data_IF_913025088585
#
_entry.id   IF_913025088585
#
_cell.length_a   1.000
_cell.length_b   1.000
_cell.length_c   1.000
_cell.angle_alpha   90.00
_cell.angle_beta   90.00
_cell.angle_gamma   90.00
#
_symmetry.space_group_name_H-M   'P 1'
#
loop_
_entity.id
_entity.type
_entity.pdbx_description
1 polymer ?
#
# COMPACT_ATOMS: atom_id res chain seq x y z
N UNK A 1 -29.90 1.17 -1.69
CA UNK A 1 -30.80 2.53 -1.25
C UNK A 1 -31.04 2.67 -0.29
N UNK A 2 -30.46 4.11 0.56
CA UNK A 2 -30.65 3.87 1.71
C UNK A 2 -32.51 4.26 2.15
N UNK A 3 -32.99 3.71 3.11
CA UNK A 3 -33.79 3.41 3.62
C UNK A 3 -34.65 4.83 3.66
N UNK A 4 -33.98 5.94 4.23
CA UNK A 4 -34.49 7.65 4.28
C UNK A 4 -34.79 7.89 2.72
N UNK A 5 -34.08 7.89 1.86
CA UNK A 5 -34.00 8.19 0.33
C UNK A 5 -35.30 7.34 -0.80
N UNK A 6 -35.88 6.21 0.19
CA UNK A 6 -36.92 5.42 -0.67
C UNK A 6 -38.14 5.80 -0.02
N UNK A 7 -38.09 6.55 1.21
CA UNK A 7 -39.28 7.40 1.68
C UNK A 7 -39.37 9.01 1.22
N UNK A 8 -38.22 9.28 0.54
CA UNK A 8 -38.42 10.86 -0.07
C UNK A 8 -37.56 11.75 0.41
N UNK A 9 -37.26 11.58 1.98
CA UNK A 9 -36.45 12.08 3.15
C UNK A 9 -34.72 11.82 3.12
N UNK A 10 -34.25 12.36 1.67
CA UNK A 10 -32.84 12.68 1.87
C UNK A 10 -32.30 13.10 2.80
N UNK A 11 -31.18 12.69 3.72
CA UNK A 11 -30.35 13.28 4.85
C UNK A 11 -28.74 13.57 4.26
N UNK A 12 -28.16 14.41 5.22
CA UNK A 12 -26.69 14.27 4.57
C UNK A 12 -26.23 13.24 5.12
N UNK A 13 -26.51 12.30 5.84
CA UNK A 13 -26.11 10.36 6.50
C UNK A 13 -26.32 9.72 5.15
N UNK A 14 -27.36 9.93 4.57
CA UNK A 14 -27.64 9.29 3.19
C UNK A 14 -26.40 9.31 1.94
N UNK A 15 -25.86 10.83 1.79
CA UNK A 15 -24.61 11.12 0.96
C UNK A 15 -23.30 10.21 1.62
N UNK A 16 -23.20 9.97 3.12
CA UNK A 16 -22.13 9.21 3.62
C UNK A 16 -22.17 7.65 3.33
N UNK A 17 -23.67 6.94 3.26
CA UNK A 17 -23.53 5.98 3.54
C UNK A 17 -23.34 5.56 1.92
N UNK A 18 -23.93 6.43 0.36
CA UNK A 18 -23.77 6.38 -0.76
C UNK A 18 -22.18 5.93 -1.04
N UNK A 19 -21.43 6.73 -0.11
CA UNK A 19 -19.87 7.01 -0.07
C UNK A 19 -19.30 5.58 0.46
N UNK A 20 -20.05 4.77 1.46
CA UNK A 20 -19.29 3.35 2.17
C UNK A 20 -19.77 2.94 0.93
N UNK A 21 -21.01 2.58 0.40
CA UNK A 21 -21.10 1.70 -1.07
C UNK A 21 -20.17 1.95 -1.81
N UNK A 22 -19.86 2.80 -2.32
CA UNK A 22 -18.89 3.16 -3.32
C UNK A 22 -17.46 2.24 -2.69
N UNK A 23 -17.22 2.78 -1.44
CA UNK A 23 -16.07 2.50 -1.00
C UNK A 23 -15.69 0.26 -0.81
N UNK A 24 -17.02 -0.07 -0.20
CA UNK A 24 -17.15 -1.25 -0.09
C UNK A 24 -17.11 -1.71 -2.05
N UNK A 25 -17.38 -1.11 -2.49
CA UNK A 25 -17.55 -1.77 -4.27
C UNK A 25 -16.05 -1.96 -4.54
N UNK A 26 -15.35 -0.49 -4.04
CA UNK A 26 -13.85 -0.73 -4.72
C UNK A 26 -13.16 -1.58 -3.80
N UNK A 27 -13.35 -1.98 -2.68
CA UNK A 27 -12.76 -3.37 -1.88
C UNK A 27 -12.67 -4.31 -2.42
N UNK A 28 -13.76 -4.70 -3.17
CA UNK A 28 -14.65 -6.14 -3.06
C UNK A 28 -14.68 -6.40 -4.50
N UNK A 29 -15.14 -5.26 -5.84
CA UNK A 29 -15.16 -5.29 -7.04
C UNK A 29 -16.74 -5.95 -7.45
N UNK A 30 -17.43 -6.16 -5.86
CA UNK A 30 -18.52 -6.77 -6.24
C UNK A 30 -19.98 -5.20 -6.37
N UNK A 31 -20.76 -5.52 -7.36
CA UNK A 31 -21.53 -4.06 -7.57
C UNK A 31 -22.75 -4.31 -6.80
N UNK A 32 -23.33 -3.00 -5.95
CA UNK A 32 -23.81 -2.92 -5.11
C UNK A 32 -25.67 -3.68 -4.89
N UNK A 33 -25.89 -4.22 -6.26
CA UNK A 33 -27.03 -4.99 -6.35
C UNK A 33 -26.96 -6.12 -5.88
N UNK A 34 -25.60 -6.83 -5.66
CA UNK A 34 -25.42 -7.96 -5.12
C UNK A 34 -25.34 -8.24 -3.73
N UNK A 35 -25.43 -6.65 -3.02
CA UNK A 35 -25.49 -6.47 -1.66
C UNK A 35 -26.46 -6.93 -0.88
N UNK A 36 -26.75 -7.76 0.50
CA UNK A 36 -27.62 -7.76 0.89
C UNK A 36 -27.80 -7.90 2.25
N UNK A 37 -28.61 -7.25 3.14
CA UNK A 37 -28.87 -7.01 4.79
C UNK A 37 -28.42 -8.66 5.16
N UNK A 38 -27.57 -8.09 6.14
CA UNK A 38 -27.99 -9.58 7.66
C UNK A 38 -29.43 -9.77 7.97
N UNK A 39 -29.86 -10.78 7.88
CA UNK A 39 -31.42 -11.10 8.15
C UNK A 39 -32.25 -10.85 10.05
N UNK A 40 -30.52 -10.72 10.54
CA UNK A 40 -30.94 -10.52 12.20
C UNK A 40 -30.61 -9.14 12.83
N UNK A 41 -29.86 -8.13 12.32
CA UNK A 41 -29.39 -7.03 12.32
C UNK A 41 -29.71 -5.48 11.04
N UNK A 42 -30.21 -6.00 9.45
CA UNK A 42 -30.31 -5.26 8.36
C UNK A 42 -29.08 -4.53 8.07
N UNK A 43 -28.01 -4.93 8.42
CA UNK A 43 -26.68 -4.31 8.46
C UNK A 43 -25.99 -5.00 6.79
N UNK A 44 -25.32 -4.47 5.70
CA UNK A 44 -24.37 -4.59 4.84
C UNK A 44 -23.76 -5.30 5.34
N UNK A 45 -22.74 -4.77 5.61
CA UNK A 45 -21.56 -4.65 6.52
C UNK A 45 -21.14 -4.25 7.83
N UNK A 46 -20.58 -5.91 8.12
CA UNK A 46 -19.98 -6.10 9.56
C UNK A 46 -18.60 -5.92 10.03
N UNK A 47 -17.62 -4.83 9.85
CA UNK A 47 -16.08 -4.72 9.97
C UNK A 47 -15.92 -5.65 9.20
N UNK A 48 -15.70 -5.85 7.89
CA UNK A 48 -15.14 -6.93 7.02
C UNK A 48 -15.91 -7.55 6.35
N UNK A 49 -17.46 -7.92 7.29
CA UNK A 49 -18.17 -8.86 6.53
C UNK A 49 -19.08 -7.99 5.80
N UNK A 50 -19.03 -8.14 4.37
CA UNK A 50 -20.10 -8.06 3.47
C UNK A 50 -20.89 -9.04 3.25
N UNK A 51 -22.07 -8.88 2.94
CA UNK A 51 -23.24 -9.32 3.10
C UNK A 51 -23.72 -9.94 1.58
N UNK A 52 -23.77 -10.56 1.03
CA UNK A 52 -24.17 -11.09 -0.71
C UNK A 52 -25.36 -11.32 -0.78
N UNK A 53 -25.77 -11.44 -2.04
CA UNK A 53 -27.08 -12.38 -2.41
C UNK A 53 -26.53 -13.42 -3.52
N UNK A 54 -27.30 -14.40 -3.51
CA UNK A 54 -27.20 -15.05 -4.94
C UNK A 54 -28.05 -15.43 -5.95
N UNK A 55 -28.09 -15.40 -7.19
CA UNK A 55 -29.07 -15.39 -7.95
C UNK A 55 -30.00 -16.28 -7.38
N UNK A 56 -30.30 -17.13 -6.64
CA UNK A 56 -31.15 -18.36 -6.46
C UNK A 56 -32.11 -17.68 -4.73
N UNK A 57 -31.32 -16.23 -5.12
CA UNK A 57 -31.67 -15.84 -3.29
C UNK A 57 -31.29 -15.95 -1.98
N UNK A 58 -30.09 -16.79 -1.95
CA UNK A 58 -29.26 -17.56 -0.64
C UNK A 58 -28.35 -16.29 -0.21
N UNK A 59 -28.08 -15.59 0.83
CA UNK A 59 -27.50 -14.63 1.30
C UNK A 59 -26.14 -15.97 1.53
N UNK A 60 -24.70 -15.17 2.01
CA UNK A 60 -23.41 -15.84 2.39
C UNK A 60 -23.20 -14.27 2.97
N UNK A 61 -21.76 -14.96 3.47
CA UNK A 61 -20.82 -13.61 4.05
C UNK A 61 -20.06 -13.66 3.18
N UNK A 62 -18.95 -12.58 2.98
CA UNK A 62 -17.55 -11.98 2.44
C UNK A 62 -16.52 -11.67 3.18
N UNK A 63 -15.85 -12.20 3.40
CA UNK A 63 -14.41 -11.96 4.16
C UNK A 63 -14.06 -10.75 3.17
N UNK A 64 -13.76 -9.26 3.55
CA UNK A 64 -13.38 -8.21 2.88
C UNK A 64 -11.91 -8.37 3.12
N UNK A 65 -10.90 -8.10 2.49
CA UNK A 65 -9.63 -7.77 2.94
C UNK A 65 -9.46 -6.08 3.16
N UNK A 66 -9.76 -6.58 4.37
CA UNK A 66 -9.22 -4.98 5.12
C UNK A 66 -8.96 -4.67 6.82
N UNK A 67 -8.21 -3.81 6.81
CA UNK A 67 -8.06 -3.46 8.28
C UNK A 67 -9.37 -3.20 9.42
N UNK A 68 -9.20 -3.86 10.67
CA UNK A 68 -10.14 -3.62 11.64
C UNK A 68 -10.64 -2.28 11.49
N UNK A 69 -9.92 -1.31 11.78
CA UNK A 69 -10.22 -0.37 11.84
C UNK A 69 -10.67 0.96 10.57
N UNK A 70 -10.39 0.61 9.58
CA UNK A 70 -11.07 0.85 8.12
C UNK A 70 -12.18 -0.17 7.83
N UNK A 71 -12.67 -0.89 8.55
CA UNK A 71 -13.96 -2.02 8.22
C UNK A 71 -14.73 -1.45 9.52
N UNK A 72 -14.60 -0.88 10.57
CA UNK A 72 -15.48 -0.33 11.61
C UNK A 72 -15.82 0.74 10.60
N UNK A 73 -15.30 1.98 10.48
CA UNK A 73 -15.41 3.00 9.69
C UNK A 73 -16.02 3.01 8.61
N UNK A 74 -15.91 2.01 7.34
CA UNK A 74 -17.21 1.03 6.87
C UNK A 74 -18.65 1.26 7.18
N UNK A 75 -18.62 -0.07 8.55
CA UNK A 75 -19.70 -0.20 8.73
C UNK A 75 -20.18 1.01 9.58
N UNK A 76 -19.53 1.74 10.00
CA UNK A 76 -20.86 3.27 10.84
C UNK A 76 -21.00 4.15 9.64
N UNK A 77 -20.54 4.10 8.14
CA UNK A 77 -20.92 4.89 7.19
C UNK A 77 -21.95 3.96 6.44
N UNK A 78 -21.84 2.82 6.36
CA UNK A 78 -23.25 2.30 5.86
C UNK A 78 -24.56 1.86 6.75
N UNK A 79 -24.27 1.97 8.32
CA UNK A 79 -25.67 1.65 9.06
C UNK A 79 -26.65 2.09 8.78
N UNK A 80 -27.41 0.50 8.62
CA UNK A 80 -28.61 0.31 7.91
C UNK A 80 -29.81 1.84 8.47
N UNK A 81 -30.16 2.12 10.06
CA UNK A 81 -30.49 2.93 10.12
C UNK A 81 -29.59 4.52 10.60
N UNK A 82 -30.10 5.42 9.54
CA UNK A 82 -29.38 6.69 9.61
C UNK A 82 -28.79 7.79 10.63
N UNK A 83 -29.49 7.03 12.09
CA UNK A 83 -29.37 7.57 13.63
C UNK A 83 -27.64 7.04 13.98
N UNK A 84 -27.67 6.28 13.93
CA UNK A 84 -25.87 5.49 13.77
C UNK A 84 -25.10 5.46 13.04
N UNK A 85 -25.28 6.26 11.45
CA UNK A 85 -24.11 6.41 10.79
C UNK A 85 -23.42 7.95 11.29
N UNK A 86 -22.56 8.11 10.54
CA UNK A 86 -22.20 9.41 10.52
C UNK A 86 -22.73 11.09 10.97
N UNK A 87 -22.95 11.80 11.65
CA UNK A 87 -23.80 13.10 11.38
C UNK A 87 -22.86 13.70 10.22
N UNK A 88 -21.99 13.40 9.61
CA UNK A 88 -21.38 14.53 8.85
C UNK A 88 -20.19 13.94 8.21
N UNK A 89 -19.47 14.70 6.98
CA UNK A 89 -18.42 14.01 6.64
C UNK A 89 -17.26 14.27 7.09
N UNK A 90 -17.38 15.69 7.86
CA UNK A 90 -15.99 15.75 8.90
C UNK A 90 -15.66 14.76 10.12
N UNK A 91 -16.83 14.24 10.21
CA UNK A 91 -16.71 13.08 11.02
C UNK A 91 -16.14 11.81 10.74
N UNK A 92 -16.78 11.55 9.76
CA UNK A 92 -16.05 10.26 9.10
C UNK A 92 -14.36 10.62 8.42
N UNK A 93 -14.04 11.71 8.35
CA UNK A 93 -12.65 12.48 7.94
C UNK A 93 -11.96 12.54 9.16
N UNK A 94 -12.14 13.29 10.12
CA UNK A 94 -11.64 12.41 11.68
C UNK A 94 -11.00 11.39 12.10
N UNK A 95 -11.92 10.55 11.91
CA UNK A 95 -11.82 9.04 12.05
C UNK A 95 -10.86 8.33 10.76
N UNK A 96 -10.91 8.91 9.68
CA UNK A 96 -10.04 8.41 8.96
C UNK A 96 -8.51 9.31 8.99
N UNK A 97 -8.61 9.85 9.67
CA UNK A 97 -7.30 11.00 10.12
C UNK A 97 -5.73 10.34 10.45
N UNK A 98 -5.70 9.10 11.11
CA UNK A 98 -5.21 8.41 11.57
C UNK A 98 -4.31 7.24 9.86
N UNK A 99 -5.63 6.54 9.33
CA UNK A 99 -5.01 5.76 8.14
C UNK A 99 -4.08 7.12 7.47
N UNK A 100 -4.95 8.34 7.20
CA UNK A 100 -4.47 9.38 6.26
C UNK A 100 -2.86 9.59 6.36
N UNK A 101 -2.77 10.04 7.70
CA UNK A 101 -1.29 10.35 8.62
C UNK A 101 -0.30 8.86 8.35
N UNK A 102 -0.62 8.32 8.46
CA UNK A 102 -0.03 6.69 8.14
C UNK A 102 0.60 6.67 6.87
N UNK A 103 -0.34 6.65 5.90
CA UNK A 103 -0.01 6.80 4.46
C UNK A 103 0.60 7.96 3.89
N UNK A 104 0.26 9.71 4.63
CA UNK A 104 1.03 10.46 4.46
C UNK A 104 2.39 10.32 5.23
N UNK A 105 2.29 10.04 5.81
CA UNK A 105 4.22 9.73 6.32
C UNK A 105 5.13 9.21 5.57
N UNK A 106 4.46 7.98 5.20
CA UNK A 106 4.84 7.10 3.80
C UNK A 106 5.59 7.64 2.43
N UNK A 107 4.36 8.50 2.00
CA UNK A 107 4.36 9.59 1.00
C UNK A 107 5.24 10.36 1.18
N UNK A 108 5.44 11.16 2.08
CA UNK A 108 6.43 12.41 2.39
C UNK A 108 7.75 11.60 2.75
N UNK A 109 8.21 10.41 3.13
CA UNK A 109 9.22 9.88 3.15
C UNK A 109 9.88 9.24 1.52
N UNK A 110 8.66 8.52 0.81
CA UNK A 110 8.97 8.11 -0.22
C UNK A 110 9.48 9.64 -1.35
N UNK A 111 8.99 10.73 -0.89
CA UNK A 111 9.11 12.05 -1.92
C UNK A 111 10.23 12.66 -1.82
N UNK A 112 11.09 11.98 -0.66
CA UNK A 112 12.33 13.22 -0.40
C UNK A 112 13.68 12.48 -0.68
N UNK A 113 13.59 11.30 -1.35
CA UNK A 113 14.77 10.44 -2.50
C UNK A 113 14.76 10.47 -3.69
N UNK A 114 15.39 11.62 -4.62
CA UNK A 114 15.42 11.97 -6.16
C UNK A 114 15.67 10.25 -6.73
N UNK A 115 14.68 10.16 -7.55
CA UNK A 115 14.93 8.52 -8.28
C UNK A 115 15.40 9.00 -9.36
N UNK A 116 16.98 9.78 -9.26
CA UNK A 116 17.78 9.72 -11.16
C UNK A 116 18.05 8.10 -11.68
N UNK A 117 18.52 8.38 -12.88
CA UNK A 117 18.63 7.74 -13.87
C UNK A 117 19.15 7.88 -15.15
N UNK A 118 20.35 7.40 -15.35
CA UNK A 118 21.05 7.87 -16.49
C UNK A 118 20.34 6.41 -17.62
N UNK A 119 20.11 5.30 -17.62
CA UNK A 119 19.79 4.57 -18.48
C UNK A 119 17.93 4.26 -18.32
N UNK A 120 17.34 5.01 -17.52
CA UNK A 120 15.62 4.82 -17.77
C UNK A 120 15.20 4.32 -16.77
N UNK A 121 15.69 4.05 -15.88
CA UNK A 121 15.20 2.90 -15.33
C UNK A 121 14.45 3.46 -14.18
N UNK A 122 12.80 2.96 -14.23
CA UNK A 122 11.89 3.27 -12.79
C UNK A 122 12.44 2.28 -11.23
N UNK A 123 13.23 3.27 -10.83
CA UNK A 123 13.15 2.97 -9.04
C UNK A 123 11.84 3.00 -8.08
N UNK A 124 10.45 3.36 -8.45
CA UNK A 124 9.59 3.31 -8.37
C UNK A 124 9.03 2.38 -6.90
N UNK A 125 9.18 1.39 -7.78
CA UNK A 125 8.98 -0.29 -7.20
C UNK A 125 9.80 -0.58 -6.16
N UNK A 126 10.71 -0.49 -6.29
CA UNK A 126 12.02 -0.80 -5.44
C UNK A 126 12.02 0.46 -4.23
N UNK A 127 11.40 1.54 -4.40
CA UNK A 127 11.03 2.78 -3.17
C UNK A 127 10.27 2.15 -2.73
N UNK A 128 9.24 1.77 -3.12
CA UNK A 128 7.92 1.57 -2.50
C UNK A 128 7.87 -0.12 -1.41
N UNK A 129 8.76 -0.79 -2.33
CA UNK A 129 8.97 -2.17 -1.15
C UNK A 129 10.22 -1.56 0.02
N UNK A 130 10.91 -0.78 -0.27
CA UNK A 130 11.63 -0.50 1.26
C UNK A 130 10.82 0.56 2.20
N UNK A 131 9.97 1.43 1.59
CA UNK A 131 8.63 1.88 2.30
C UNK A 131 8.25 1.59 3.26
N UNK A 132 7.61 0.47 2.59
CA UNK A 132 6.85 -0.85 3.49
C UNK A 132 7.93 -1.55 4.26
N UNK A 133 8.98 -1.82 4.16
CA UNK A 133 10.04 -2.61 4.95
C UNK A 133 9.94 -4.29 4.16
N UNK A 134 9.33 -3.95 3.29
CA UNK A 134 9.53 -5.33 2.99
C UNK A 134 10.94 -5.97 2.03
N UNK A 135 11.92 -6.47 2.88
CA UNK A 135 13.17 -6.30 2.49
C UNK A 135 13.45 -7.16 1.82
N UNK A 136 13.02 -8.48 1.53
CA UNK A 136 13.44 -9.60 0.68
C UNK A 136 12.84 -8.73 -0.71
N UNK A 137 11.20 -8.85 -0.73
CA UNK A 137 11.42 -8.10 -2.25
C UNK A 137 12.12 -6.73 -2.61
N UNK A 138 12.49 -5.99 -1.48
CA UNK A 138 13.47 -5.00 -2.18
C UNK A 138 14.77 -5.70 -2.88
N UNK A 139 15.05 -6.52 -2.03
CA UNK A 139 16.21 -6.97 -2.66
C UNK A 139 16.12 -7.77 -4.19
N UNK A 140 15.33 -8.41 -4.23
CA UNK A 140 14.67 -8.87 -5.41
C UNK A 140 15.05 -7.97 -6.55
N UNK A 141 13.82 -6.94 -6.46
CA UNK A 141 13.66 -5.99 -7.38
C UNK A 141 15.29 -5.08 -7.54
N UNK A 142 15.96 -4.86 -6.60
CA UNK A 142 17.30 -4.45 -6.96
C UNK A 142 18.07 -5.05 -7.56
N UNK A 143 18.32 -6.23 -7.44
CA UNK A 143 18.95 -7.26 -8.84
C UNK A 143 18.25 -6.87 -9.91
N UNK A 144 17.35 -7.16 -10.39
CA UNK A 144 16.19 -6.43 -11.90
C UNK A 144 16.43 -5.43 -11.71
N UNK A 145 16.78 -4.45 -11.11
CA UNK A 145 17.02 -2.77 -11.75
C UNK A 145 18.28 -3.04 -11.80
N UNK A 146 19.63 -3.65 -11.21
CA UNK A 146 21.09 -3.60 -11.72
C UNK A 146 21.32 -4.63 -12.91
N UNK A 147 20.54 -5.11 -12.94
CA UNK A 147 20.38 -6.05 -14.58
C UNK A 147 19.89 -5.14 -15.70
N UNK A 148 18.60 -4.43 -15.24
CA UNK A 148 18.52 -3.56 -16.69
C UNK A 148 19.36 -2.52 -16.74
N UNK A 149 20.42 -2.15 -15.77
CA UNK A 149 20.95 -1.30 -16.08
C UNK A 149 22.06 -1.85 -16.75
N UNK A 150 22.80 -2.95 -16.37
CA UNK A 150 23.75 -3.72 -17.22
C UNK A 150 22.87 -4.10 -18.31
N UNK A 151 22.13 -3.95 -18.89
CA UNK A 151 21.30 -4.76 -19.94
C UNK A 151 21.27 -5.81 -20.17
N UNK A 152 21.25 -6.83 -19.23
CA UNK A 152 21.74 -8.50 -19.13
C UNK A 152 20.60 -8.99 -18.35
N UNK A 153 19.13 -8.49 -18.41
CA UNK A 153 17.78 -8.96 -18.18
C UNK A 153 17.80 -10.53 -18.40
N UNK A 154 17.91 -11.17 -19.58
CA UNK A 154 18.56 -12.13 -20.00
C UNK A 154 19.32 -13.39 -19.57
N UNK A 155 20.66 -12.78 -19.15
CA UNK A 155 21.38 -13.66 -18.64
C UNK A 155 21.16 -13.84 -17.04
N UNK A 156 20.45 -12.69 -16.33
CA UNK A 156 20.09 -13.06 -15.21
C UNK A 156 21.18 -13.03 -14.24
N UNK A 157 22.52 -12.50 -14.43
CA UNK A 157 23.76 -12.38 -13.69
C UNK A 157 24.52 -11.67 -13.88
N UNK A 158 25.27 -10.46 -13.22
CA UNK A 158 26.34 -9.70 -13.57
C UNK A 158 27.76 -10.01 -13.92
N UNK A 159 28.63 -9.72 -15.35
CA UNK A 159 29.84 -10.06 -15.20
C UNK A 159 31.00 -9.17 -15.07
N UNK A 160 32.40 -9.53 -14.81
CA UNK A 160 33.66 -8.21 -14.90
C UNK A 160 32.78 -6.86 -15.62
N UNK A 161 32.63 -7.25 -16.72
CA UNK A 161 32.66 -5.98 -17.64
C UNK A 161 31.53 -5.36 -17.92
N UNK A 162 30.40 -5.97 -17.18
CA UNK A 162 28.93 -5.15 -16.84
C UNK A 162 28.99 -4.84 -15.81
N UNK A 163 30.10 -5.04 -14.79
CA UNK A 163 29.77 -4.49 -13.63
C UNK A 163 30.59 -2.59 -14.01
N UNK A 164 31.93 -2.72 -14.54
CA UNK A 164 32.76 -1.52 -14.94
C UNK A 164 31.56 -0.49 -15.71
N UNK A 165 30.49 -1.16 -16.70
CA UNK A 165 30.03 -0.06 -17.48
C UNK A 165 28.54 -0.06 -16.50
N UNK A 166 28.32 -0.23 -15.76
CA UNK A 166 27.03 0.16 -14.81
C UNK A 166 27.24 1.59 -14.28
N UNK A 167 25.69 2.28 -15.05
CA UNK A 167 25.77 3.81 -14.88
C UNK A 167 25.73 4.20 -13.24
N UNK A 168 26.25 5.23 -12.79
CA UNK A 168 26.85 5.72 -11.72
C UNK A 168 25.92 6.11 -10.97
N UNK A 169 24.56 6.97 -11.43
CA UNK A 169 24.05 7.82 -11.03
C UNK A 169 22.64 6.84 -10.59
N UNK A 170 22.40 5.57 -11.67
CA UNK A 170 21.80 4.41 -11.09
C UNK A 170 21.87 3.65 -10.34
N UNK A 171 23.22 3.46 -9.45
CA UNK A 171 24.07 2.51 -8.41
C UNK A 171 23.80 3.74 -7.25
N UNK A 172 23.88 5.51 -7.45
CA UNK A 172 23.98 6.20 -6.20
C UNK A 172 22.16 6.25 -6.07
N UNK A 173 21.26 6.16 -7.42
CA UNK A 173 20.09 5.99 -7.07
C UNK A 173 19.60 4.81 -6.11
N UNK A 174 19.84 3.99 -5.81
CA UNK A 174 19.89 2.54 -5.46
C UNK A 174 20.19 2.34 -3.86
N UNK A 175 21.91 2.69 -3.84
CA UNK A 175 22.69 3.46 -2.22
C UNK A 175 21.65 3.94 -1.68
N UNK A 176 21.22 5.76 -2.14
CA UNK A 176 20.59 5.90 -1.56
C UNK A 176 19.38 5.31 -0.82
N UNK A 177 18.32 5.09 -1.76
CA UNK A 177 17.61 4.57 -1.40
C UNK A 177 17.73 3.47 -0.27
N UNK A 178 18.38 2.38 -0.41
CA UNK A 178 18.74 1.65 0.61
C UNK A 178 19.41 2.01 2.40
N UNK A 179 20.39 3.31 2.24
CA UNK A 179 20.54 4.11 3.26
C UNK A 179 19.24 4.75 3.65
N UNK A 180 18.33 5.37 2.92
CA UNK A 180 17.54 6.25 3.98
C UNK A 180 16.72 5.53 4.76
N UNK A 181 16.15 4.11 3.90
CA UNK A 181 15.07 3.36 4.31
C UNK A 181 15.69 2.13 5.41
N UNK A 182 16.93 2.21 5.36
CA UNK A 182 17.69 1.15 6.26
C UNK A 182 18.03 1.81 7.43
N UNK A 183 18.52 3.13 8.01
CA UNK A 183 18.35 4.01 8.74
C UNK A 183 20.23 3.41 8.64
N UNK A 184 20.69 4.36 7.42
CA UNK A 184 22.37 3.92 7.71
C UNK A 184 23.05 2.16 7.55
N UNK A 185 22.09 1.22 7.55
CA UNK A 185 22.68 0.37 8.02
C UNK A 185 22.79 -0.77 6.32
N UNK A 186 21.95 -0.48 5.86
CA UNK A 186 22.16 -1.27 4.40
C UNK A 186 22.17 -0.35 3.22
N UNK A 187 23.03 -0.99 2.16
CA UNK A 187 23.46 -0.06 1.07
C UNK A 187 24.99 -0.72 0.54
N UNK A 188 25.24 0.05 -0.64
CA UNK A 188 26.76 -0.45 -1.27
C UNK A 188 27.44 0.09 -0.14
N UNK A 189 27.47 1.48 -0.21
CA UNK A 189 28.32 2.16 0.54
C UNK A 189 28.62 1.85 1.69
N UNK A 190 27.89 0.71 2.58
CA UNK A 190 27.95 0.69 4.08
C UNK A 190 28.59 -0.43 3.86
N UNK A 191 28.64 -1.33 2.69
CA UNK A 191 29.49 -2.86 2.72
C UNK A 191 30.92 -2.61 2.28
N UNK A 192 30.89 -1.32 0.78
CA UNK A 192 32.10 -1.05 0.61
C UNK A 192 32.85 -0.24 2.10
N UNK A 193 31.91 -0.09 2.97
CA UNK A 193 32.73 0.29 4.48
C UNK A 193 33.34 -0.26 5.13
N UNK A 194 32.25 -1.67 5.33
CA UNK A 194 32.90 -2.64 5.93
C UNK A 194 33.91 -3.62 5.17
N UNK A 195 34.54 -3.60 4.13
CA UNK A 195 34.72 -4.18 3.09
C UNK A 195 36.55 -3.56 4.14
N UNK A 196 36.42 -2.35 3.48
CA UNK A 196 37.86 -1.48 4.03
C UNK A 196 38.34 -1.84 5.34
N UNK A 197 37.01 -1.65 6.58
CA UNK A 197 37.47 -1.90 7.82
C UNK A 197 38.38 -3.37 8.19
N UNK A 198 37.12 -4.58 7.20
CA UNK A 198 38.01 -5.75 7.52
C UNK A 198 39.07 -5.96 6.99
N UNK A 199 39.88 -5.06 5.42
CA UNK A 199 41.28 -5.50 5.45
C UNK A 199 41.88 -4.81 5.76
N UNK A 200 41.69 -3.55 6.63
CA UNK A 200 42.32 -3.09 7.59
C UNK A 200 42.76 -4.10 8.51
N UNK A 201 41.62 -4.88 9.24
CA UNK A 201 41.84 -5.15 10.47
C UNK A 201 42.57 -6.40 10.32
N UNK A 202 42.36 -7.61 9.30
CA UNK A 202 43.11 -8.46 8.78
C UNK A 202 44.68 -8.28 8.32
N UNK A 203 44.93 -7.01 7.72
CA UNK A 203 46.50 -6.29 7.32
C UNK A 203 46.93 -6.09 9.09
N UNK A 204 46.36 -5.73 10.14
CA UNK A 204 46.68 -5.45 11.30
C UNK A 204 47.26 -6.68 11.62
N UNK A 205 47.10 -8.32 11.60
CA UNK A 205 46.87 -9.33 12.34
C UNK A 205 48.25 -10.11 11.44
N UNK A 206 48.93 -9.85 10.38
CA UNK A 206 49.93 -10.32 9.87
C UNK A 206 50.60 -9.57 9.69
#
# INVERSE_FOLDING_TARGET
MPSEQTHGMPKLASDIYAVGIIGIQALTGFKPNKFSQNPQTNEIFESGQLFLKSQAGNIFKYQVNVSQYLGDILSKMVRYYFKFRYKNAFAVLKDLTPIWNQYKNLYETEQEVSLCSECGIDYTKLRRFLALGEWKEADEETEKCILKAANREIEGWLNSESIKILPEQDLHTIDKLWLHFGKGRFGFSVQKKNLFRNRQRLARIW
#
